data_IF_749859325146
#
_entry.id   IF_749859325146
#
_cell.length_a   1.000
_cell.length_b   1.000
_cell.length_c   1.000
_cell.angle_alpha   90.00
_cell.angle_beta   90.00
_cell.angle_gamma   90.00
#
_symmetry.space_group_name_H-M   'P 1'
#
loop_
_entity.id
_entity.type
_entity.pdbx_description
1 polymer ?
#
# COMPACT_ATOMS: atom_id res chain seq x y z
N UNK A 1 7.37 -9.13 2.53
CA UNK A 1 7.16 -7.64 2.37
C UNK A 1 7.06 -7.68 0.53
N UNK A 2 7.08 -6.64 -0.01
CA UNK A 2 6.66 -6.60 -1.21
C UNK A 2 7.92 -6.50 -2.48
N UNK A 3 7.85 -6.74 -3.56
CA UNK A 3 8.40 -7.03 -4.28
C UNK A 3 7.80 -6.50 -5.70
N UNK A 4 8.71 -5.25 -6.80
CA UNK A 4 8.40 -4.83 -7.72
C UNK A 4 8.47 -5.49 -8.94
N UNK A 5 7.17 -5.97 -10.05
CA UNK A 5 7.61 -6.78 -10.92
C UNK A 5 7.56 -5.88 -12.15
N UNK A 6 8.95 -5.28 -12.68
CA UNK A 6 9.13 -4.92 -13.60
C UNK A 6 9.14 -5.14 -14.73
N UNK A 7 9.48 -6.32 -15.77
CA UNK A 7 9.46 -6.82 -16.86
C UNK A 7 7.82 -6.56 -17.28
N UNK A 8 6.37 -7.83 -16.68
CA UNK A 8 5.46 -7.67 -16.90
C UNK A 8 4.65 -6.70 -16.51
N UNK A 9 4.76 -5.44 -15.75
CA UNK A 9 4.38 -4.46 -15.85
C UNK A 9 4.36 -3.38 -16.53
N UNK A 10 5.52 -3.37 -17.56
CA UNK A 10 5.63 -2.42 -18.34
C UNK A 10 4.34 -1.86 -19.27
N UNK A 11 3.15 -2.91 -19.89
CA UNK A 11 2.22 -2.87 -20.53
C UNK A 11 1.18 -1.95 -19.40
N UNK A 12 1.51 -2.43 -18.33
CA UNK A 12 0.22 -2.03 -17.54
C UNK A 12 0.82 -0.54 -16.73
N UNK A 13 1.74 -0.33 -16.83
CA UNK A 13 2.22 1.36 -16.59
C UNK A 13 1.66 1.93 -17.34
N UNK A 14 2.17 2.13 -18.91
CA UNK A 14 1.89 3.04 -19.98
C UNK A 14 0.55 2.73 -20.01
N UNK A 15 -0.62 2.30 -19.80
CA UNK A 15 -1.88 1.95 -19.92
C UNK A 15 -2.74 2.86 -18.98
N UNK A 16 -1.99 2.19 -17.23
CA UNK A 16 -2.63 2.80 -16.31
C UNK A 16 -2.07 3.86 -15.11
N UNK A 17 -0.61 3.98 -15.75
CA UNK A 17 0.19 5.17 -14.91
C UNK A 17 0.56 5.59 -15.76
N UNK A 18 0.32 6.43 -16.61
CA UNK A 18 1.62 6.91 -17.80
C UNK A 18 2.58 7.93 -17.33
N UNK A 19 2.27 8.88 -16.58
CA UNK A 19 3.02 9.89 -15.69
C UNK A 19 3.69 10.15 -14.93
N UNK A 20 3.60 9.14 -13.70
CA UNK A 20 4.17 8.71 -12.84
C UNK A 20 4.86 7.56 -12.51
N UNK A 21 5.89 7.88 -11.16
CA UNK A 21 6.44 6.81 -11.23
C UNK A 21 5.65 5.91 -9.86
N UNK A 22 5.60 4.44 -10.75
CA UNK A 22 3.93 3.96 -10.44
C UNK A 22 4.90 2.38 -10.19
N UNK A 23 4.57 1.30 -9.22
CA UNK A 23 5.21 -0.18 -9.18
C UNK A 23 3.81 -1.02 -8.87
N UNK A 24 3.84 -2.12 -8.97
CA UNK A 24 3.26 -3.12 -8.34
C UNK A 24 4.11 -3.51 -7.30
N UNK A 25 3.19 -3.77 -6.36
CA UNK A 25 3.63 -4.79 -5.38
C UNK A 25 2.78 -6.04 -4.68
N UNK A 26 3.42 -6.59 -4.29
CA UNK A 26 2.93 -7.65 -4.34
C UNK A 26 2.51 -7.85 -2.79
N UNK A 27 1.14 -8.12 -2.01
CA UNK A 27 0.84 -8.34 -0.64
C UNK A 27 1.17 -9.49 -0.39
N UNK A 28 1.54 -9.42 1.15
CA UNK A 28 1.70 -10.66 1.73
C UNK A 28 0.44 -10.69 3.55
N UNK A 29 -0.41 -11.53 3.29
CA UNK A 29 -0.72 -11.44 4.72
C UNK A 29 -2.22 -11.39 4.11
N UNK A 30 -2.96 -10.90 5.46
CA UNK A 30 -4.28 -10.60 5.61
C UNK A 30 -5.19 -9.46 6.28
N UNK A 31 -3.82 -8.04 6.56
CA UNK A 31 -4.14 -7.28 7.30
C UNK A 31 -5.18 -5.97 6.58
N UNK A 32 -5.74 -6.41 5.44
CA UNK A 32 -6.96 -5.52 4.43
C UNK A 32 -7.38 -6.08 3.61
N UNK A 33 -7.61 -7.72 4.08
CA UNK A 33 -9.20 -8.03 3.56
C UNK A 33 -10.42 -7.20 3.02
N UNK A 34 -10.45 -6.72 4.37
CA UNK A 34 -11.70 -5.86 4.43
C UNK A 34 -12.11 -4.65 3.34
N UNK A 35 -11.38 -4.59 3.11
CA UNK A 35 -10.76 -3.59 1.55
C UNK A 35 -10.58 -4.17 0.23
N UNK A 36 -10.96 -5.38 0.39
CA UNK A 36 -10.77 -6.38 -1.00
C UNK A 36 -9.29 -6.70 -1.67
N UNK A 37 -8.58 -6.30 -0.70
CA UNK A 37 -6.69 -6.52 -1.23
C UNK A 37 -6.89 -7.85 -0.20
N UNK A 38 -6.32 -9.44 -1.05
CA UNK A 38 -6.11 -10.54 -0.18
C UNK A 38 -4.38 -10.69 -0.38
N UNK A 39 -4.07 -11.92 0.44
CA UNK A 39 -2.75 -12.32 0.13
C UNK A 39 -2.85 -12.86 -0.96
N UNK A 40 -1.24 -12.47 -1.61
CA UNK A 40 -1.06 -12.63 -3.19
C UNK A 40 -1.53 -11.65 -4.04
N UNK A 41 -2.24 -10.91 -4.07
CA UNK A 41 -2.96 -9.47 -4.83
C UNK A 41 -1.18 -8.61 -5.05
N UNK A 42 -1.60 -7.79 -6.43
CA UNK A 42 -0.98 -6.89 -6.13
C UNK A 42 -1.24 -5.79 -6.73
N UNK A 43 -0.77 -4.31 -6.12
CA UNK A 43 -1.10 -3.18 -5.77
C UNK A 43 -0.79 -2.20 -6.79
N UNK A 44 -1.75 -1.44 -7.14
CA UNK A 44 -0.77 -0.47 -8.01
C UNK A 44 -0.96 0.61 -7.29
N UNK A 45 0.67 0.86 -7.07
CA UNK A 45 1.18 2.28 -6.36
C UNK A 45 1.46 2.99 -6.92
N UNK A 46 1.06 4.37 -6.84
CA UNK A 46 1.86 5.85 -6.94
C UNK A 46 2.93 5.94 -6.01
N UNK A 47 4.05 6.52 -6.45
CA UNK A 47 5.28 7.02 -5.62
C UNK A 47 5.19 8.35 -5.38
N UNK A 48 5.05 8.59 -3.99
CA UNK A 48 4.50 9.31 -3.80
C UNK A 48 5.30 9.55 -2.03
N UNK A 49 5.46 10.53 -1.47
CA UNK A 49 5.86 10.33 0.34
C UNK A 49 4.41 11.18 1.07
N UNK A 50 3.76 11.55 0.35
CA UNK A 50 2.73 11.91 1.67
C UNK A 50 1.56 11.63 1.01
N UNK A 51 0.17 11.49 2.01
CA UNK A 51 -0.81 10.96 1.98
C UNK A 51 -1.92 11.68 2.40
N UNK A 52 -3.25 11.78 2.47
CA UNK A 52 -4.24 12.11 2.44
C UNK A 52 -5.37 11.35 4.16
N UNK A 53 -5.86 11.87 4.35
CA UNK A 53 -6.31 11.00 5.53
C UNK A 53 -7.42 9.85 4.95
N UNK A 54 -7.32 8.71 5.13
CA UNK A 54 -8.18 7.53 4.52
C UNK A 54 -7.34 7.02 3.40
N UNK A 55 -6.10 7.14 3.07
CA UNK A 55 -5.82 6.94 1.74
C UNK A 55 -5.21 5.30 2.34
N UNK A 56 -5.17 4.55 1.33
CA UNK A 56 -4.53 2.66 1.22
C UNK A 56 -2.78 3.52 0.99
N UNK A 57 -2.00 3.41 1.80
CA UNK A 57 -0.59 3.69 1.64
C UNK A 57 0.14 2.82 1.55
N UNK A 58 1.22 2.38 1.16
CA UNK A 58 2.28 1.84 1.35
C UNK A 58 3.80 2.06 2.33
N UNK A 59 3.98 1.94 3.69
CA UNK A 59 4.81 2.98 4.77
C UNK A 59 5.94 1.93 5.01
N UNK A 60 6.76 2.82 4.85
CA UNK A 60 7.83 1.70 5.70
C UNK A 60 7.92 1.85 6.91
N UNK A 61 7.73 0.50 7.77
CA UNK A 61 8.34 1.27 9.14
C UNK A 61 9.30 0.24 9.79
N UNK A 62 10.25 0.79 10.73
CA UNK A 62 11.11 -0.22 11.59
C UNK A 62 11.92 -0.56 10.28
N UNK A 63 11.66 -2.42 9.70
CA UNK A 63 12.40 -2.52 8.81
C UNK A 63 11.57 -3.30 7.34
N UNK A 64 10.35 -2.91 7.51
CA UNK A 64 9.74 -3.71 6.61
C UNK A 64 8.21 -2.73 5.65
N UNK A 65 8.66 -3.21 4.89
CA UNK A 65 7.18 -2.03 4.00
C UNK A 65 5.75 -3.01 4.33
N UNK A 66 4.48 -1.99 4.38
CA UNK A 66 3.24 -2.34 4.96
C UNK A 66 2.21 -1.47 4.25
N UNK A 67 1.51 -1.98 3.92
CA UNK A 67 0.02 -1.42 3.22
C UNK A 67 -0.71 -1.25 4.38
N UNK A 68 -1.51 -0.37 4.50
CA UNK A 68 -2.62 -0.39 5.36
C UNK A 68 -3.40 1.12 5.04
N UNK A 69 -4.34 1.66 5.61
CA UNK A 69 -5.46 2.54 5.50
C UNK A 69 -4.47 3.76 6.48
N UNK A 70 -4.15 5.06 5.77
CA UNK A 70 -3.27 6.37 6.30
C UNK A 70 -4.51 6.96 6.81
N UNK A 71 -4.57 7.31 8.66
CA UNK A 71 -5.32 8.46 8.88
C UNK A 71 -4.57 8.80 9.93
N UNK A 72 -4.54 10.62 9.85
CA UNK A 72 -3.95 11.47 10.37
C UNK A 72 -4.76 11.61 11.43
N UNK A 73 -4.39 11.50 12.86
CA UNK A 73 -4.87 11.80 14.11
C UNK A 73 -3.76 12.95 14.86
N UNK A 74 -4.42 13.41 15.61
CA UNK A 74 -4.16 14.78 16.30
C UNK A 74 -2.45 14.11 17.16
N UNK A 75 -1.44 14.18 16.42
CA UNK A 75 -0.58 14.30 17.02
C UNK A 75 0.64 13.06 17.04
N UNK A 76 -0.44 12.51 15.80
CA UNK A 76 0.55 11.50 15.48
C UNK A 76 -0.61 10.47 14.15
N UNK A 77 0.24 9.80 13.77
CA UNK A 77 -0.50 8.94 12.32
C UNK A 77 -0.98 7.62 13.40
N UNK A 78 -2.03 7.16 12.68
CA UNK A 78 -2.28 5.55 12.52
C UNK A 78 -2.77 5.21 11.22
N UNK A 79 -1.97 3.83 11.64
CA UNK A 79 -1.64 3.25 10.31
C UNK A 79 -2.65 1.67 10.65
N UNK A 80 -3.95 2.02 9.82
CA UNK A 80 -5.22 0.79 10.42
C UNK A 80 -5.06 -0.44 9.74
N UNK A 81 -5.15 -1.06 9.99
CA UNK A 81 -5.15 -2.89 9.11
C UNK A 81 -6.84 -2.71 9.24
N UNK A 82 -7.44 -3.36 7.37
CA UNK A 82 -8.83 -3.45 6.78
C UNK A 82 -8.66 -5.15 7.43
N UNK A 83 -8.98 -5.34 8.33
CA UNK A 83 -9.36 -6.81 8.78
C UNK A 83 -9.32 -6.30 11.07
N UNK A 84 -10.78 -6.63 11.20
CA UNK A 84 -11.21 -6.80 12.45
C UNK A 84 -10.41 -7.90 13.31
N UNK A 85 -9.65 -8.57 13.17
CA UNK A 85 -8.75 -9.14 14.34
C UNK A 85 -7.31 -8.60 14.46
N UNK A 86 -6.92 -7.64 13.86
CA UNK A 86 -5.79 -6.85 13.52
C UNK A 86 -6.06 -4.98 14.20
N UNK A 87 -4.94 -4.96 14.62
CA UNK A 87 -4.81 -4.32 15.39
C UNK A 87 -4.38 -2.85 14.82
N UNK A 88 -4.59 -1.50 14.98
CA UNK A 88 -3.81 -0.19 14.27
C UNK A 88 -2.32 -0.29 15.14
N UNK A 89 -1.62 0.12 13.77
CA UNK A 89 -0.26 0.64 14.39
C UNK A 89 0.04 2.30 14.58
N UNK A 90 0.19 2.58 16.16
CA UNK A 90 0.24 3.72 16.15
C UNK A 90 1.71 4.57 15.76
N UNK A 91 1.87 5.73 14.80
CA UNK A 91 3.31 5.96 14.69
C UNK A 91 3.59 7.27 15.16
N UNK A 92 4.45 7.86 16.03
CA UNK A 92 4.16 9.67 16.47
C UNK A 92 5.79 10.11 15.55
N UNK A 93 6.48 9.21 15.50
CA UNK A 93 7.39 9.74 14.09
C UNK A 93 7.98 8.59 13.96
N UNK A 94 8.90 9.01 12.73
CA UNK A 94 9.98 7.67 11.74
C UNK A 94 9.09 7.58 10.68
N UNK A 95 7.70 7.89 10.64
CA UNK A 95 6.79 7.10 9.41
C UNK A 95 7.19 8.01 8.09
N UNK A 96 7.39 6.54 7.23
CA UNK A 96 8.07 6.97 6.02
C UNK A 96 6.63 6.40 4.72
N UNK A 97 5.89 7.58 4.11
CA UNK A 97 5.28 7.33 2.83
C UNK A 97 6.08 6.80 1.96
N UNK A 98 5.68 5.82 1.23
CA UNK A 98 6.16 5.32 0.05
C UNK A 98 5.38 5.22 -1.01
N UNK A 99 4.45 5.08 -1.02
CA UNK A 99 3.46 5.67 -2.31
C UNK A 99 2.04 5.24 -1.50
N UNK A 100 0.85 5.82 -2.47
CA UNK A 100 -0.30 5.76 -2.27
C UNK A 100 -1.15 4.41 -3.30
N UNK A 101 -1.74 3.47 -2.88
CA UNK A 101 -2.16 2.53 -3.36
C UNK A 101 -3.60 3.04 -4.12
N UNK A 102 -3.40 2.60 -5.53
CA UNK A 102 -5.31 3.03 -6.31
C UNK A 102 -5.49 2.03 -7.00
N UNK A 103 -4.78 0.84 -6.71
CA UNK A 103 -5.90 -0.44 -7.90
C UNK A 103 -5.19 -1.33 -7.10
N UNK A 104 -6.06 -2.15 -7.32
CA UNK A 104 -5.46 -3.70 -7.14
C UNK A 104 -5.98 -4.51 -8.80
N UNK A 105 -4.64 -5.54 -8.52
CA UNK A 105 -4.40 -6.36 -9.89
C UNK A 105 -4.58 -7.66 -9.25
N UNK A 106 -5.69 -8.76 -10.09
CA UNK A 106 -5.39 -10.16 -9.22
C UNK A 106 -5.40 -10.75 -10.36
N UNK A 107 -4.63 -11.60 -10.52
CA UNK A 107 -4.72 -12.56 -11.59
C UNK A 107 -5.29 -14.30 -11.38
N UNK A 108 -6.20 -14.70 -12.70
CA UNK A 108 -6.57 -15.90 -12.18
C UNK A 108 -5.99 -17.37 -13.15
N UNK A 109 -5.60 -18.15 -12.62
CA UNK A 109 -5.30 -19.36 -13.13
C UNK A 109 -5.76 -20.06 -13.84
#
# INVERSE_FOLDING_TARGET
>A
IASCLVGSEMCIRDRFMPNSQSFLLKVKGESMINAGIFDGDQVLVKQQSTAEDGDIVVALIDDGATVKTFHKEKGYYRLQPENDTMEPILVHEGLQILGKVFGVFRLYE
#
